data_IF_611900741177
#
_entry.id   IF_611900741177
#
_cell.length_a   1.000
_cell.length_b   1.000
_cell.length_c   1.000
_cell.angle_alpha   90.00
_cell.angle_beta   90.00
_cell.angle_gamma   90.00
#
_symmetry.space_group_name_H-M   'P 1'
#
loop_
_entity.id
_entity.type
_entity.pdbx_description
1 polymer ?
#
# COMPACT_ATOMS: atom_id res chain seq x y z
N UNK A 1 40.27 -39.30 -33.26
CA UNK A 1 39.09 -39.11 -33.95
C UNK A 1 38.00 -38.30 -32.85
N UNK A 2 38.38 -37.11 -32.67
CA UNK A 2 37.08 -36.39 -32.48
C UNK A 2 35.81 -36.64 -32.26
N UNK A 3 35.24 -36.36 -31.38
CA UNK A 3 34.17 -35.14 -31.43
C UNK A 3 34.47 -34.44 -29.92
N UNK A 4 34.12 -32.82 -29.75
CA UNK A 4 33.69 -32.03 -28.94
C UNK A 4 31.72 -32.04 -29.55
N UNK A 5 31.82 -31.64 -27.84
CA UNK A 5 30.23 -30.51 -27.93
C UNK A 5 30.02 -30.74 -26.70
N UNK A 6 30.87 -29.62 -25.57
CA UNK A 6 30.02 -28.25 -25.25
C UNK A 6 28.63 -28.03 -25.17
N UNK A 7 28.07 -28.24 -23.62
CA UNK A 7 27.01 -28.04 -23.30
C UNK A 7 26.97 -26.90 -22.20
N UNK A 8 26.87 -25.88 -22.91
CA UNK A 8 26.06 -24.55 -22.29
C UNK A 8 25.98 -24.54 -20.93
N UNK A 9 26.15 -23.71 -19.82
CA UNK A 9 25.58 -23.44 -18.65
C UNK A 9 24.19 -22.67 -18.98
N UNK A 10 22.93 -22.93 -18.48
CA UNK A 10 22.09 -22.05 -18.84
C UNK A 10 22.05 -20.78 -18.10
N UNK A 11 22.33 -19.79 -18.39
CA UNK A 11 21.83 -19.03 -17.80
C UNK A 11 20.27 -18.95 -17.38
N UNK A 12 19.93 -18.71 -15.99
CA UNK A 12 18.34 -18.62 -15.82
C UNK A 12 18.13 -17.71 -16.27
N UNK A 13 16.70 -17.65 -16.74
CA UNK A 13 16.22 -16.38 -17.57
C UNK A 13 16.00 -15.87 -16.33
N UNK A 14 15.42 -14.57 -16.63
CA UNK A 14 15.56 -13.79 -14.88
C UNK A 14 13.76 -13.54 -15.34
N UNK A 15 13.17 -13.95 -16.16
CA UNK A 15 11.32 -14.09 -16.41
C UNK A 15 10.98 -15.39 -15.55
N UNK A 16 11.58 -16.38 -15.24
CA UNK A 16 11.18 -17.63 -14.30
C UNK A 16 10.91 -17.11 -12.73
N UNK A 17 11.21 -16.48 -12.38
CA UNK A 17 10.76 -15.83 -10.47
C UNK A 17 9.99 -15.48 -10.48
N UNK A 18 8.80 -16.51 -9.62
CA UNK A 18 7.20 -16.18 -9.81
C UNK A 18 7.20 -14.80 -8.71
N UNK A 19 8.41 -14.26 -8.32
CA UNK A 19 8.89 -13.22 -7.33
C UNK A 19 8.89 -12.07 -8.15
N UNK A 20 9.21 -11.84 -9.12
CA UNK A 20 9.70 -10.63 -9.89
C UNK A 20 8.44 -10.37 -11.33
N UNK A 21 7.63 -9.22 -11.20
CA UNK A 21 6.59 -8.64 -12.42
C UNK A 21 7.55 -7.41 -13.30
N UNK A 22 7.44 -7.87 -14.68
CA UNK A 22 8.54 -6.72 -15.15
C UNK A 22 7.16 -5.91 -15.54
N UNK A 23 7.06 -4.87 -16.00
CA UNK A 23 5.99 -3.83 -17.13
C UNK A 23 5.42 -4.17 -17.74
N UNK A 24 4.17 -3.52 -18.01
CA UNK A 24 3.16 -3.30 -19.20
C UNK A 24 2.21 -2.52 -18.54
N UNK A 25 1.27 -1.82 -19.26
CA UNK A 25 0.51 -0.41 -19.50
C UNK A 25 -0.55 -1.35 -18.62
N UNK A 26 -0.80 -2.26 -18.71
CA UNK A 26 -2.12 -3.21 -17.73
C UNK A 26 -1.44 -4.06 -16.89
N UNK A 27 -1.12 -3.99 -15.40
CA UNK A 27 -1.11 -5.20 -15.16
C UNK A 27 -1.78 -5.93 -14.18
N UNK A 28 -2.01 -7.11 -14.40
CA UNK A 28 -3.19 -7.84 -13.01
C UNK A 28 -1.83 -8.95 -12.61
N UNK A 29 -2.47 -8.89 -11.41
CA UNK A 29 -1.41 -9.73 -10.80
C UNK A 29 -2.17 -10.56 -9.92
N UNK A 30 -2.32 -11.70 -10.30
CA UNK A 30 -3.39 -12.66 -8.95
C UNK A 30 -2.22 -13.38 -8.47
N UNK A 31 -1.70 -13.43 -7.05
CA UNK A 31 -0.83 -14.05 -6.37
C UNK A 31 -1.52 -15.01 -5.44
N UNK A 32 -1.72 -16.60 -5.54
CA UNK A 32 -2.04 -17.58 -4.50
C UNK A 32 -0.98 -17.76 -3.69
N UNK A 33 -1.23 -18.71 -2.13
CA UNK A 33 -0.57 -18.66 -1.27
C UNK A 33 0.92 -18.69 -1.32
N UNK A 34 1.38 -17.17 -1.13
CA UNK A 34 3.03 -17.04 -1.30
C UNK A 34 3.43 -16.79 0.21
N UNK A 35 4.06 -17.00 0.72
CA UNK A 35 5.58 -17.01 1.81
C UNK A 35 5.66 -15.30 1.53
N UNK A 36 6.10 -14.73 0.65
CA UNK A 36 7.16 -13.53 0.79
C UNK A 36 6.51 -13.51 -1.15
N UNK A 37 5.68 -12.05 -1.13
CA UNK A 37 5.60 -10.94 -2.50
C UNK A 37 6.55 -9.98 -2.27
N UNK A 38 6.97 -10.16 -3.64
CA UNK A 38 7.65 -8.30 -3.98
C UNK A 38 7.69 -8.52 -5.38
N UNK A 39 7.10 -6.30 -5.38
CA UNK A 39 6.40 -6.43 -6.81
C UNK A 39 7.29 -4.74 -6.85
N UNK A 40 7.70 -4.86 -7.81
CA UNK A 40 8.51 -3.09 -8.37
C UNK A 40 8.25 -3.07 -9.51
N UNK A 41 7.15 -1.83 -9.63
CA UNK A 41 6.65 -1.63 -10.78
C UNK A 41 7.27 0.17 -11.23
N UNK A 42 7.62 0.49 -12.63
CA UNK A 42 7.90 1.37 -12.72
C UNK A 42 7.19 1.71 -14.32
N UNK A 43 6.42 3.18 -13.93
CA UNK A 43 5.84 3.56 -15.45
C UNK A 43 4.81 2.47 -16.28
N UNK A 44 3.84 2.35 -15.52
CA UNK A 44 2.77 1.76 -15.73
C UNK A 44 1.69 2.64 -15.60
N UNK A 45 0.81 2.38 -16.74
CA UNK A 45 -0.30 3.03 -16.54
C UNK A 45 -1.76 2.90 -15.27
N UNK A 46 -2.02 1.92 -15.56
CA UNK A 46 -2.56 0.93 -14.31
C UNK A 46 -2.32 -0.31 -14.01
N UNK A 47 -2.16 -0.15 -12.40
CA UNK A 47 -1.74 -1.48 -11.81
C UNK A 47 -2.86 -1.87 -11.17
N UNK A 48 -3.17 -3.61 -11.40
CA UNK A 48 -4.51 -4.57 -10.52
C UNK A 48 -3.49 -5.29 -9.93
N UNK A 49 -4.28 -4.97 -8.42
CA UNK A 49 -3.25 -6.79 -7.56
C UNK A 49 -4.24 -7.44 -6.53
N UNK A 50 -4.26 -8.60 -6.91
CA UNK A 50 -5.26 -9.00 -6.08
C UNK A 50 -4.41 -10.62 -5.33
N UNK A 51 -3.80 -10.10 -3.95
CA UNK A 51 -3.44 -10.75 -3.09
C UNK A 51 -4.25 -11.64 -2.02
N UNK A 52 -3.57 -13.61 -2.21
CA UNK A 52 -4.12 -14.28 -1.34
C UNK A 52 -3.44 -14.84 -0.49
N UNK A 53 -3.79 -14.59 1.32
CA UNK A 53 -3.08 -15.75 1.77
C UNK A 53 -1.10 -16.01 1.71
N UNK A 54 -0.75 -14.37 1.73
CA UNK A 54 0.53 -14.08 1.76
C UNK A 54 1.24 -13.87 3.19
N UNK A 55 2.60 -14.29 3.34
CA UNK A 55 2.92 -14.22 4.79
C UNK A 55 3.08 -12.41 5.06
N UNK A 56 4.07 -12.18 3.96
CA UNK A 56 5.04 -10.45 3.78
C UNK A 56 4.53 -10.15 2.75
N UNK A 57 4.50 -8.74 2.17
CA UNK A 57 4.25 -8.41 0.92
C UNK A 57 4.80 -6.95 0.79
N UNK A 58 5.87 -6.71 0.02
CA UNK A 58 6.36 -5.60 -0.04
C UNK A 58 6.60 -4.77 -1.84
N UNK A 59 5.82 -3.70 -1.80
CA UNK A 59 5.60 -3.51 -2.87
C UNK A 59 5.79 -2.11 -3.48
N UNK A 60 7.25 -1.51 -4.45
CA UNK A 60 7.05 -0.63 -4.52
C UNK A 60 6.89 -0.22 -6.14
N UNK A 61 6.31 1.17 -6.73
CA UNK A 61 4.90 1.69 -7.29
C UNK A 61 5.89 3.20 -7.93
N UNK A 62 6.04 3.32 -9.16
CA UNK A 62 6.45 4.60 -9.18
C UNK A 62 5.98 4.95 -10.63
N UNK A 63 5.33 5.78 -10.84
CA UNK A 63 4.67 6.69 -11.36
C UNK A 63 3.70 6.00 -12.37
N UNK A 64 2.94 6.38 -11.75
CA UNK A 64 1.09 5.58 -12.48
C UNK A 64 0.28 6.48 -12.32
N UNK A 65 -0.89 6.48 -13.54
CA UNK A 65 -2.09 7.02 -13.15
C UNK A 65 -3.25 6.38 -12.40
N UNK A 66 -3.26 4.81 -12.07
CA UNK A 66 -4.22 4.40 -11.07
C UNK A 66 -3.73 3.07 -10.80
N UNK A 67 -4.01 2.75 -9.51
CA UNK A 67 -3.55 1.73 -8.61
C UNK A 67 -4.76 1.18 -8.19
N UNK A 68 -5.04 0.03 -8.25
CA UNK A 68 -6.05 -1.06 -7.27
C UNK A 68 -5.84 -2.04 -6.37
N UNK A 69 -5.94 -2.26 -5.96
CA UNK A 69 -5.49 -3.74 -4.96
C UNK A 69 -6.29 -3.91 -4.09
N UNK A 70 -6.39 -5.33 -4.15
CA UNK A 70 -6.85 -6.12 -3.12
C UNK A 70 -6.28 -7.34 -2.29
N UNK A 71 -5.85 -6.85 -1.46
CA UNK A 71 -5.07 -7.65 -0.53
C UNK A 71 -6.20 -8.64 0.71
N UNK A 72 -5.67 -9.93 0.88
CA UNK A 72 -6.50 -10.63 1.92
C UNK A 72 -5.75 -11.18 2.76
N UNK A 73 -5.73 -11.74 4.22
CA UNK A 73 -4.77 -12.04 5.03
C UNK A 73 -3.30 -12.71 4.55
N UNK A 74 -3.34 -11.43 5.09
CA UNK A 74 -1.35 -11.31 5.19
C UNK A 74 -0.76 -11.16 6.10
N UNK A 75 0.14 -11.57 6.81
CA UNK A 75 0.77 -11.04 8.17
C UNK A 75 1.49 -9.50 8.07
N UNK A 76 2.07 -9.53 7.06
CA UNK A 76 2.89 -7.93 7.05
C UNK A 76 2.74 -7.41 5.71
N UNK A 77 2.58 -6.16 5.44
CA UNK A 77 2.76 -5.24 4.22
C UNK A 77 2.79 -3.85 3.78
N UNK A 78 4.09 -3.55 3.31
CA UNK A 78 5.16 -2.75 2.94
C UNK A 78 4.80 -2.19 1.67
N UNK A 79 4.22 -0.68 1.83
CA UNK A 79 3.55 -0.69 0.18
C UNK A 79 3.62 0.66 -0.13
N UNK A 80 4.89 1.78 -1.33
CA UNK A 80 5.47 2.57 -1.08
C UNK A 80 5.24 3.17 -2.50
N UNK A 81 4.26 3.97 -2.81
CA UNK A 81 3.77 4.40 -4.53
C UNK A 81 4.29 6.05 -4.23
N UNK A 82 4.29 6.31 -5.48
CA UNK A 82 5.23 7.15 -6.20
C UNK A 82 4.15 7.77 -7.26
N UNK A 83 4.26 9.22 -7.27
CA UNK A 83 3.33 10.02 -8.61
C UNK A 83 2.67 9.16 -8.88
N UNK A 84 1.76 8.95 -8.08
CA UNK A 84 -0.04 8.65 -8.70
C UNK A 84 -0.86 9.53 -8.58
N UNK A 85 -2.14 9.35 -10.08
CA UNK A 85 -3.13 9.72 -10.12
C UNK A 85 -3.97 9.38 -8.87
N UNK A 86 -4.36 8.16 -9.06
CA UNK A 86 -5.69 7.67 -8.09
C UNK A 86 -4.96 5.96 -7.58
N UNK A 87 -5.31 6.39 -6.50
CA UNK A 87 -5.13 4.67 -5.52
C UNK A 87 -6.50 4.61 -4.52
N UNK A 88 -6.45 2.90 -4.76
CA UNK A 88 -7.87 2.40 -4.29
C UNK A 88 -7.65 1.04 -3.59
N UNK A 89 -7.29 0.80 -2.65
CA UNK A 89 -7.09 -0.19 -1.77
C UNK A 89 -7.65 -0.78 -1.09
N UNK A 90 -8.12 -2.00 -1.06
CA UNK A 90 -9.18 -2.55 -0.14
C UNK A 90 -8.15 -4.15 1.08
N UNK A 91 -8.28 -4.10 2.04
CA UNK A 91 -7.00 -4.63 2.85
C UNK A 91 -8.05 -5.21 4.06
N UNK A 92 -8.24 -6.86 3.78
CA UNK A 92 -8.55 -7.43 4.96
C UNK A 92 -7.60 -8.47 5.68
N UNK A 93 -7.92 -8.48 6.90
CA UNK A 93 -7.04 -9.16 7.99
C UNK A 93 -5.38 -9.47 7.89
N UNK A 94 -4.81 -8.32 8.93
CA UNK A 94 -4.07 -7.98 8.58
C UNK A 94 -3.19 -8.30 10.32
N UNK A 95 -1.92 -8.07 10.28
CA UNK A 95 -1.40 -7.71 11.65
C UNK A 95 -1.00 -6.54 11.59
N UNK A 96 0.02 -6.00 10.49
CA UNK A 96 0.93 -5.02 10.26
C UNK A 96 0.22 -4.30 8.92
N UNK A 97 0.37 -3.14 8.52
CA UNK A 97 0.16 -2.27 7.41
C UNK A 97 0.97 -1.26 7.74
N UNK A 98 1.80 -0.94 6.31
CA UNK A 98 2.88 0.33 6.41
C UNK A 98 2.66 0.73 4.69
N UNK A 99 2.09 1.70 5.14
CA UNK A 99 2.05 2.62 3.69
C UNK A 99 2.58 4.11 3.26
N UNK A 100 3.88 3.94 2.50
CA UNK A 100 4.12 4.95 2.04
C UNK A 100 3.73 6.05 0.73
N UNK A 101 2.63 7.35 0.48
CA UNK A 101 2.40 7.67 -0.21
C UNK A 101 3.19 9.13 -0.64
N UNK A 102 3.61 9.44 -1.90
CA UNK A 102 4.29 10.46 -2.61
C UNK A 102 3.55 10.52 -3.82
N UNK A 103 2.86 12.42 -3.62
CA UNK A 103 2.49 13.24 -4.84
C UNK A 103 1.43 12.27 -5.19
N UNK A 104 0.42 12.21 -4.42
CA UNK A 104 -0.93 11.13 -4.95
C UNK A 104 -1.90 12.16 -5.19
N UNK A 105 -2.81 12.10 -6.25
CA UNK A 105 -4.23 12.97 -6.63
C UNK A 105 -5.13 12.54 -5.75
N UNK A 106 -5.54 11.53 -5.77
CA UNK A 106 -6.60 10.88 -4.66
C UNK A 106 -6.20 9.43 -4.21
N UNK A 107 -6.58 9.17 -3.19
CA UNK A 107 -6.66 8.00 -2.10
C UNK A 107 -7.45 7.46 -1.67
N UNK A 108 -7.70 6.06 -1.78
CA UNK A 108 -8.98 5.89 -0.98
C UNK A 108 -8.48 4.52 -0.44
N UNK A 109 -8.71 4.06 1.23
CA UNK A 109 -8.25 3.26 1.63
C UNK A 109 -9.56 2.18 2.56
N UNK A 110 -9.30 1.35 2.33
CA UNK A 110 -10.30 0.71 3.24
C UNK A 110 -9.77 -0.91 4.30
N UNK A 111 -9.66 -0.39 5.62
CA UNK A 111 -8.81 -1.54 6.31
C UNK A 111 -9.76 -2.67 7.14
N UNK A 112 -9.62 -3.40 7.35
CA UNK A 112 -10.25 -4.41 8.59
C UNK A 112 -9.60 -5.74 8.87
N UNK A 113 -9.80 -5.73 10.06
CA UNK A 113 -9.26 -6.34 11.15
C UNK A 113 -7.94 -6.32 10.86
N UNK A 114 -7.15 -5.29 11.66
CA UNK A 114 -5.77 -5.17 12.04
C UNK A 114 -5.37 -4.88 13.19
N UNK A 115 -3.88 -5.23 13.21
CA UNK A 115 -3.10 -5.03 14.56
C UNK A 115 -2.52 -3.01 14.81
N UNK A 116 -1.77 -3.17 13.80
CA UNK A 116 -1.12 -1.85 13.74
C UNK A 116 -1.76 -1.66 11.95
N UNK A 117 -1.22 -0.08 12.02
CA UNK A 117 -1.63 1.16 10.61
C UNK A 117 -0.37 1.52 10.50
N UNK A 118 0.30 2.08 9.99
CA UNK A 118 1.18 3.39 9.60
C UNK A 118 0.93 3.79 8.19
N UNK A 119 0.63 4.57 8.21
CA UNK A 119 0.48 5.23 7.01
C UNK A 119 1.34 6.82 6.66
N UNK A 120 1.99 7.46 5.91
CA UNK A 120 2.60 8.79 5.31
C UNK A 120 2.47 9.10 4.54
N UNK A 121 1.73 10.11 4.34
CA UNK A 121 1.09 10.49 3.29
C UNK A 121 1.76 11.75 2.34
N UNK A 122 2.64 12.43 1.71
CA UNK A 122 3.42 13.63 0.95
C UNK A 122 2.40 14.15 0.17
N UNK A 123 2.24 15.27 0.07
CA UNK A 123 1.68 16.49 -0.85
C UNK A 123 0.64 15.95 -1.83
N UNK A 124 -1.03 14.93 -0.91
CA UNK A 124 -1.69 14.62 -1.62
C UNK A 124 -2.80 15.56 -1.67
N UNK A 125 -3.63 15.19 -2.35
CA UNK A 125 -5.08 16.48 -2.88
C UNK A 125 -6.22 16.09 -2.26
N UNK A 126 -6.33 14.66 -2.31
CA UNK A 126 -7.57 14.18 -0.80
C UNK A 126 -7.16 12.60 -0.27
N UNK A 127 -7.80 12.17 0.32
CA UNK A 127 -7.57 11.44 1.58
C UNK A 127 -8.82 10.76 1.82
N UNK A 128 -9.17 9.68 1.59
CA UNK A 128 -10.68 8.85 2.66
C UNK A 128 -9.85 7.55 2.74
N UNK A 129 -10.10 7.47 4.00
CA UNK A 129 -10.02 6.41 4.99
C UNK A 129 -10.90 5.57 5.74
N UNK A 130 -11.12 4.66 5.43
CA UNK A 130 -12.24 3.51 6.14
C UNK A 130 -11.29 2.91 7.52
N UNK A 131 -11.35 2.79 8.34
CA UNK A 131 -10.52 1.64 8.88
C UNK A 131 -11.59 0.88 9.91
N UNK A 132 -11.44 -0.28 10.30
CA UNK A 132 -12.39 -0.95 11.07
C UNK A 132 -11.38 -2.24 12.09
N UNK A 133 -11.84 -2.06 13.18
CA UNK A 133 -11.01 -3.08 13.90
C UNK A 133 -9.81 -3.18 14.06
N UNK A 134 -9.03 -1.70 14.31
CA UNK A 134 -7.79 -1.64 14.35
C UNK A 134 -6.93 -1.48 15.79
N UNK A 135 -6.37 -2.20 16.09
CA UNK A 135 -5.58 -1.83 17.48
C UNK A 135 -4.84 -0.47 17.64
N UNK A 136 -4.02 -0.25 16.46
CA UNK A 136 -3.24 0.82 16.60
C UNK A 136 -3.04 1.57 14.93
N UNK A 137 -3.12 3.19 15.55
CA UNK A 137 -3.14 3.60 13.98
C UNK A 137 -2.22 4.62 14.26
N UNK A 138 -1.40 4.84 13.50
CA UNK A 138 -0.72 6.21 13.29
C UNK A 138 -0.50 7.13 12.01
N UNK A 139 -0.48 7.88 11.59
CA UNK A 139 -0.89 8.46 10.56
C UNK A 139 -0.20 9.74 10.24
N UNK A 140 0.76 10.42 9.49
CA UNK A 140 1.42 11.23 9.23
C UNK A 140 0.91 12.31 8.15
N UNK A 141 0.69 12.98 8.19
CA UNK A 141 0.09 14.05 6.47
C UNK A 141 0.80 15.03 6.17
N UNK A 142 1.71 15.13 4.92
CA UNK A 142 2.21 16.88 5.07
C UNK A 142 1.39 17.51 3.70
N UNK A 143 1.39 18.52 3.75
CA UNK A 143 0.87 19.18 2.60
C UNK A 143 -0.61 18.55 1.92
N UNK A 144 -1.09 18.52 2.89
CA UNK A 144 -2.60 17.65 2.48
C UNK A 144 -3.65 18.46 2.23
N UNK A 145 -4.91 18.50 1.52
CA UNK A 145 -5.60 19.41 0.99
C UNK A 145 -6.88 19.02 1.75
N UNK A 146 -7.55 17.94 1.99
CA UNK A 146 -8.69 16.98 2.18
C UNK A 146 -8.42 15.48 2.71
N UNK A 147 -8.44 15.66 4.47
CA UNK A 147 -8.95 13.99 4.44
C UNK A 147 -10.11 13.84 5.11
N UNK A 148 -10.76 12.69 4.58
CA UNK A 148 -12.18 11.99 5.69
C UNK A 148 -11.93 10.64 5.74
N UNK A 149 -11.97 10.71 7.54
CA UNK A 149 -11.64 9.43 8.16
C UNK A 149 -12.78 9.24 8.28
N UNK A 150 -13.36 7.80 8.73
CA UNK A 150 -14.40 6.92 9.40
C UNK A 150 -13.10 5.67 10.33
N UNK A 151 -13.42 5.68 11.62
CA UNK A 151 -12.43 5.10 12.53
C UNK A 151 -13.83 4.38 13.09
N UNK A 152 -13.49 2.50 13.28
CA UNK A 152 -14.23 2.11 14.25
C UNK A 152 -13.84 1.04 14.82
N UNK A 153 -14.27 1.12 16.26
CA UNK A 153 -13.57 0.16 17.01
C UNK A 153 -11.57 0.10 17.41
N UNK A 154 -11.38 1.25 17.19
CA UNK A 154 -10.23 1.71 17.20
C UNK A 154 -9.37 1.51 18.55
N UNK A 155 -8.25 1.12 19.17
CA UNK A 155 -7.72 1.81 20.66
C UNK A 155 -7.20 2.80 20.49
N UNK A 156 -6.25 2.91 19.58
CA UNK A 156 -5.61 4.14 19.45
C UNK A 156 -5.49 4.57 18.36
N UNK A 157 -5.40 5.95 18.27
CA UNK A 157 -5.16 6.57 17.16
C UNK A 157 -4.12 8.43 17.38
N UNK A 158 -3.01 7.93 16.72
CA UNK A 158 -2.14 8.94 16.59
C UNK A 158 -2.39 9.61 14.80
N UNK A 159 -2.26 11.08 14.97
CA UNK A 159 -2.17 12.05 13.94
C UNK A 159 -1.10 13.01 13.48
N UNK A 160 -0.09 13.53 12.90
CA UNK A 160 0.59 14.44 12.67
C UNK A 160 0.20 15.22 11.35
N UNK A 161 -0.09 16.23 11.44
CA UNK A 161 -1.01 17.44 10.15
C UNK A 161 0.02 18.48 10.39
N UNK A 162 0.97 17.98 9.21
CA UNK A 162 1.45 19.68 8.73
C UNK A 162 0.62 20.47 7.27
N UNK A 163 1.15 21.44 7.74
CA UNK A 163 0.40 22.49 6.80
C UNK A 163 -1.46 22.30 6.60
N UNK A 164 -1.45 23.18 5.30
CA UNK A 164 -3.28 23.60 5.50
C UNK A 164 -4.05 22.17 4.87
N UNK A 165 -4.71 21.89 5.73
CA UNK A 165 -5.48 20.44 5.27
C UNK A 165 -6.88 20.81 6.18
N UNK A 166 -8.07 20.61 5.42
CA UNK A 166 -9.27 20.31 6.18
C UNK A 166 -9.87 18.94 6.74
N UNK A 167 -9.97 18.29 7.91
CA UNK A 167 -10.11 17.04 8.61
C UNK A 167 -10.84 17.02 9.24
N UNK A 168 -12.06 15.92 8.33
CA UNK A 168 -12.93 15.91 9.20
C UNK A 168 -12.88 13.80 9.21
N UNK A 169 -13.18 13.48 10.63
CA UNK A 169 -13.38 12.25 11.55
C UNK A 169 -14.68 11.88 11.57
N UNK A 170 -15.12 10.92 11.22
CA UNK A 170 -15.90 10.17 12.45
C UNK A 170 -15.54 9.04 13.31
N UNK A 171 -15.90 9.07 14.45
CA UNK A 171 -15.10 8.18 15.44
C UNK A 171 -16.27 7.04 16.41
N UNK A 172 -15.87 5.54 15.97
CA UNK A 172 -17.29 5.17 17.16
C UNK A 172 -16.11 3.65 17.56
N UNK A 173 -15.76 4.14 19.06
CA UNK A 173 -15.82 2.92 20.49
C UNK A 173 -14.30 3.24 20.27
N UNK A 174 -13.65 4.45 19.99
CA UNK A 174 -12.15 4.67 20.13
C UNK A 174 -11.71 4.99 21.52
N UNK A 175 -10.44 4.20 21.67
CA UNK A 175 -10.08 4.93 23.25
C UNK A 175 -9.22 6.33 23.39
N UNK A 176 -8.53 6.05 22.77
CA UNK A 176 -7.26 7.48 22.76
C UNK A 176 -7.12 7.90 21.35
N UNK A 177 -6.72 9.31 21.49
CA UNK A 177 -6.74 10.16 20.37
C UNK A 177 -6.09 10.89 20.60
N UNK A 178 -4.72 11.01 19.81
CA UNK A 178 -3.38 12.24 19.53
C UNK A 178 -3.41 12.76 18.19
N UNK A 179 -3.85 13.83 18.22
CA UNK A 179 -3.70 14.96 17.03
C UNK A 179 -2.79 16.13 17.24
N UNK A 180 -1.69 16.02 16.62
CA UNK A 180 -1.00 17.42 16.52
C UNK A 180 -1.10 18.29 15.03
N UNK A 181 -1.39 19.25 15.07
CA UNK A 181 -1.52 20.46 13.86
C UNK A 181 -0.25 21.26 13.79
N UNK A 182 0.62 21.23 12.64
CA UNK A 182 1.41 22.30 12.62
C UNK A 182 1.23 22.65 11.37
N UNK A 183 0.73 24.23 11.86
CA UNK A 183 0.09 25.71 10.87
C UNK A 183 1.11 26.58 10.45
N UNK A 184 2.16 25.98 9.29
CA UNK A 184 3.41 27.19 8.90
C UNK A 184 2.19 28.34 7.80
#
# INVERSE_FOLDING_TARGET
>A
MQHKRTGAGHSRDPSQDPSRCLACGITRQGFGQSRIILCDQYNSRIVVCDLYNSGIILCDLYNFRIVVCDLYNSRIVVCDLYNSGIILCDLYNFRIVVCDLYNSGIVVFDLYNSGIVVCDLYNSAIVVCDLYNSGIVVCDLYNSGIIVCDLYNSVIVVCDLYNSAIVVCDLYNSVIIVCDQENS
#
